data_IF_896355098458
#
_entry.id   IF_896355098458
#
_cell.length_a   1.000
_cell.length_b   1.000
_cell.length_c   1.000
_cell.angle_alpha   90.00
_cell.angle_beta   90.00
_cell.angle_gamma   90.00
#
_symmetry.space_group_name_H-M   'P 1'
#
loop_
_entity.id
_entity.type
_entity.pdbx_description
1 polymer ?
#
# COMPACT_ATOMS: atom_id res chain seq x y z
N UNK A 1 12.03 -22.21 -6.03
CA UNK A 1 11.18 -21.60 -5.98
C UNK A 1 10.04 -21.26 -5.82
N UNK A 2 10.29 -21.31 -7.12
CA UNK A 2 8.96 -20.81 -8.14
C UNK A 2 7.55 -21.25 -8.57
N UNK A 3 7.51 -22.69 -8.35
CA UNK A 3 6.39 -23.31 -8.51
C UNK A 3 5.33 -22.84 -7.82
N UNK A 4 5.54 -22.56 -6.41
CA UNK A 4 4.70 -22.35 -5.57
C UNK A 4 3.93 -20.90 -5.92
N UNK A 5 4.72 -19.95 -6.13
CA UNK A 5 4.09 -18.42 -6.39
C UNK A 5 3.22 -18.38 -7.80
N UNK A 6 3.45 -19.04 -8.86
CA UNK A 6 2.70 -19.23 -9.91
C UNK A 6 1.28 -19.72 -9.19
N UNK A 7 0.94 -20.51 -8.39
CA UNK A 7 -0.22 -20.73 -8.87
C UNK A 7 -0.64 -20.03 -7.17
N UNK A 8 -0.50 -19.40 -6.87
CA UNK A 8 -0.51 -17.71 -6.13
C UNK A 8 -1.02 -17.22 -7.30
N UNK A 9 -0.12 -16.68 -8.33
CA UNK A 9 -0.19 -15.87 -8.68
C UNK A 9 -1.45 -15.84 -9.76
N UNK A 10 -1.81 -17.37 -9.98
CA UNK A 10 -3.10 -17.95 -10.90
C UNK A 10 -4.19 -17.74 -10.12
N UNK A 11 -4.18 -18.36 -8.59
CA UNK A 11 -5.45 -17.71 -8.00
C UNK A 11 -6.07 -16.23 -7.59
N UNK A 12 -4.61 -15.84 -7.75
CA UNK A 12 -4.65 -14.10 -7.20
C UNK A 12 -5.56 -13.69 -8.39
N UNK A 13 -5.31 -13.55 -9.81
CA UNK A 13 -5.72 -12.87 -10.86
C UNK A 13 -7.20 -13.38 -11.27
N UNK A 14 -7.33 -14.71 -10.99
CA UNK A 14 -8.67 -15.09 -11.86
C UNK A 14 -9.65 -14.43 -10.38
N UNK A 15 -8.90 -14.46 -8.94
CA UNK A 15 -10.02 -13.52 -8.04
C UNK A 15 -10.71 -12.77 -8.23
N UNK A 16 -9.33 -11.58 -9.02
CA UNK A 16 -9.71 -10.32 -8.91
C UNK A 16 -10.45 -10.15 -10.79
N UNK A 17 -10.41 -11.40 -11.15
CA UNK A 17 -11.14 -11.18 -12.69
C UNK A 17 -12.36 -11.42 -12.34
N UNK A 18 -12.99 -12.60 -11.31
CA UNK A 18 -14.15 -12.70 -10.98
C UNK A 18 -15.10 -11.73 -9.97
N UNK A 19 -14.45 -11.28 -9.34
CA UNK A 19 -15.08 -10.30 -8.50
C UNK A 19 -15.30 -8.82 -9.22
N UNK A 20 -13.89 -8.31 -10.47
CA UNK A 20 -14.55 -7.27 -11.46
C UNK A 20 -15.68 -7.85 -12.26
N UNK A 21 -16.12 -8.85 -12.68
CA UNK A 21 -17.11 -9.17 -13.69
C UNK A 21 -18.65 -9.44 -12.70
N UNK A 22 -18.45 -9.86 -11.24
CA UNK A 22 -19.93 -9.33 -10.27
C UNK A 22 -20.16 -8.09 -9.65
N UNK A 23 -19.01 -7.08 -9.95
CA UNK A 23 -19.47 -5.80 -9.73
C UNK A 23 -19.46 -4.52 -10.89
N UNK A 24 -19.53 -5.20 -12.25
CA UNK A 24 -19.90 -5.12 -13.36
C UNK A 24 -21.41 -5.12 -13.60
N UNK A 25 -21.82 -6.53 -12.92
CA UNK A 25 -23.39 -6.52 -13.44
C UNK A 25 -24.17 -5.82 -12.01
N UNK A 26 -23.61 -5.66 -11.18
CA UNK A 26 -24.39 -4.67 -10.23
C UNK A 26 -24.55 -3.53 -10.36
N UNK A 27 -23.90 -3.17 -11.17
CA UNK A 27 -24.37 -1.35 -11.80
C UNK A 27 -25.13 -1.42 -12.94
N UNK A 28 -25.47 -2.76 -13.68
CA UNK A 28 -26.28 -2.66 -14.45
C UNK A 28 -27.68 -2.76 -14.04
N UNK A 29 -28.14 -3.04 -13.01
CA UNK A 29 -29.28 -3.35 -12.28
C UNK A 29 -30.11 -2.56 -11.21
N UNK A 30 -28.70 -1.23 -11.08
CA UNK A 30 -29.48 -0.20 -10.46
C UNK A 30 -29.65 0.96 -11.32
N UNK A 31 -29.40 0.94 -12.51
CA UNK A 31 -29.93 2.18 -13.62
C UNK A 31 -31.54 2.14 -14.27
N UNK A 32 -32.30 1.29 -13.88
CA UNK A 32 -33.78 0.99 -14.13
C UNK A 32 -34.83 1.40 -13.22
N UNK A 33 -35.01 2.39 -13.14
CA UNK A 33 -36.33 2.79 -12.06
C UNK A 33 -35.59 3.94 -10.73
N UNK A 34 -36.26 5.82 -11.63
CA UNK A 34 -37.88 5.90 -11.33
C UNK A 34 -37.67 6.98 -11.91
N UNK A 35 -39.30 7.98 -11.99
CA UNK A 35 -39.12 8.90 -13.05
C UNK A 35 -39.16 10.42 -12.32
N UNK A 36 -38.90 11.32 -13.39
CA UNK A 36 -39.51 13.06 -12.83
C UNK A 36 -40.15 13.27 -12.48
N UNK A 37 -39.92 14.22 -11.54
CA UNK A 37 -40.75 15.59 -10.89
C UNK A 37 -39.94 17.11 -10.91
N UNK A 38 -40.72 17.99 -11.89
CA UNK A 38 -40.36 19.20 -12.08
C UNK A 38 -41.40 20.02 -11.00
N UNK A 39 -40.27 21.36 -10.60
CA UNK A 39 -41.45 22.47 -10.07
C UNK A 39 -40.03 23.31 -9.55
N UNK A 40 -40.83 24.43 -10.36
CA UNK A 40 -39.65 25.51 -10.03
C UNK A 40 -39.72 26.69 -8.49
N UNK A 41 -38.73 27.42 -8.50
CA UNK A 41 -38.36 29.11 -8.45
C UNK A 41 -39.80 29.84 -7.73
N UNK A 42 -39.40 30.38 -6.44
CA UNK A 42 -39.57 31.44 -6.34
C UNK A 42 -38.99 32.06 -5.05
N UNK A 43 -38.20 33.23 -5.28
CA UNK A 43 -38.10 34.33 -4.14
C UNK A 43 -38.53 35.92 -4.78
N UNK A 44 -38.21 36.82 -3.85
CA UNK A 44 -37.57 37.24 -2.37
C UNK A 44 -38.68 37.77 -1.78
N UNK A 45 -38.46 38.87 -0.57
CA UNK A 45 -38.74 39.98 0.89
C UNK A 45 -38.44 40.45 1.61
N UNK A 46 -37.88 41.05 2.11
CA UNK A 46 -36.70 42.22 2.77
C UNK A 46 -37.99 42.33 4.27
N UNK A 47 -36.54 42.70 5.51
CA UNK A 47 -37.39 43.62 6.17
C UNK A 47 -36.01 43.78 7.71
N UNK A 48 -36.22 44.80 8.04
CA UNK A 48 -35.41 45.09 8.99
C UNK A 48 -34.95 44.61 10.79
N UNK A 49 -33.78 44.75 11.70
CA UNK A 49 -33.45 45.38 12.57
C UNK A 49 -34.33 45.17 14.05
N UNK A 50 -33.34 44.76 15.25
CA UNK A 50 -32.64 45.91 16.10
C UNK A 50 -32.67 44.29 16.89
N UNK A 51 -31.72 44.40 17.78
CA UNK A 51 -30.91 45.54 18.74
C UNK A 51 -29.90 44.85 19.50
N UNK A 52 -29.34 45.57 19.91
CA UNK A 52 -28.30 45.32 21.53
C UNK A 52 -27.19 44.85 21.72
N UNK A 53 -26.03 45.68 22.11
CA UNK A 53 -24.69 45.41 22.16
C UNK A 53 -23.83 44.48 23.26
N UNK A 54 -23.17 43.32 23.07
CA UNK A 54 -21.90 43.12 23.87
C UNK A 54 -20.87 42.91 22.90
N UNK A 55 -19.77 43.31 23.36
CA UNK A 55 -18.04 43.26 23.01
C UNK A 55 -17.54 41.90 23.00
N UNK A 56 -17.94 41.16 21.85
CA UNK A 56 -17.58 39.59 21.48
C UNK A 56 -16.08 39.91 21.41
N UNK A 57 -15.10 38.99 22.70
CA UNK A 57 -13.79 38.69 22.37
C UNK A 57 -13.78 37.72 20.99
N UNK A 58 -12.71 38.17 20.29
CA UNK A 58 -12.79 37.88 18.86
C UNK A 58 -12.84 36.36 18.76
N UNK A 59 -13.85 35.76 18.15
CA UNK A 59 -13.63 34.20 17.84
C UNK A 59 -13.06 33.83 16.54
N UNK A 60 -12.81 35.07 15.95
CA UNK A 60 -12.09 34.87 14.21
C UNK A 60 -10.68 34.37 14.28
N UNK A 61 -9.97 35.07 15.39
CA UNK A 61 -8.83 34.82 15.09
C UNK A 61 -8.25 33.16 15.65
N UNK A 62 -9.04 32.92 17.14
CA UNK A 62 -9.03 31.31 17.36
C UNK A 62 -9.90 30.33 16.69
N UNK A 63 -10.81 30.68 16.01
CA UNK A 63 -11.57 29.81 14.53
C UNK A 63 -10.40 29.72 13.37
N UNK A 64 -9.56 30.51 13.02
CA UNK A 64 -8.51 30.74 12.03
C UNK A 64 -7.10 29.64 12.22
N UNK A 65 -6.89 29.65 13.66
CA UNK A 65 -6.01 28.92 14.16
C UNK A 65 -6.53 27.34 14.60
N UNK A 66 -7.83 26.65 14.82
CA UNK A 66 -8.56 25.85 14.50
C UNK A 66 -8.78 25.43 13.34
N UNK A 67 -8.94 26.00 12.52
CA UNK A 67 -9.04 25.98 11.08
C UNK A 67 -7.73 25.51 9.94
N UNK A 68 -6.60 26.12 10.82
CA UNK A 68 -4.82 25.75 10.44
C UNK A 68 -4.92 24.26 11.12
N UNK A 69 -5.88 23.67 11.82
CA UNK A 69 -5.50 22.33 12.25
C UNK A 69 -6.86 21.54 11.89
N UNK A 70 -7.69 21.72 10.45
CA UNK A 70 -7.57 20.95 9.58
C UNK A 70 -6.96 20.43 8.26
N UNK A 71 -6.52 19.58 8.82
CA UNK A 71 -6.32 18.53 7.34
C UNK A 71 -7.25 18.23 6.64
N UNK A 72 -7.18 18.56 5.28
CA UNK A 72 -8.18 17.98 4.32
C UNK A 72 -8.56 16.55 5.03
N UNK A 73 -10.28 16.58 5.40
CA UNK A 73 -10.36 14.94 5.81
C UNK A 73 -10.01 14.07 5.36
N UNK A 74 -8.91 13.31 5.83
CA UNK A 74 -8.39 12.51 5.75
C UNK A 74 -6.93 12.25 4.80
N UNK A 75 -6.01 12.86 5.18
CA UNK A 75 -5.03 13.65 4.67
C UNK A 75 -4.28 13.78 6.04
N UNK A 76 -3.60 12.48 6.25
CA UNK A 76 -2.41 13.24 6.89
C UNK A 76 -1.14 14.01 6.76
N UNK A 77 -0.79 14.73 7.64
CA UNK A 77 0.59 15.07 7.76
C UNK A 77 1.88 13.91 7.34
N UNK A 78 1.93 13.56 7.56
CA UNK A 78 2.58 12.19 7.49
C UNK A 78 2.56 11.72 5.80
N UNK A 79 1.68 11.97 5.28
CA UNK A 79 2.13 11.93 3.45
C UNK A 79 2.33 12.81 2.96
N UNK A 80 3.13 14.37 3.60
CA UNK A 80 3.27 15.18 3.41
C UNK A 80 5.21 14.54 2.74
N UNK A 81 5.78 13.79 3.55
CA UNK A 81 7.30 13.11 3.29
C UNK A 81 7.27 12.45 2.35
N UNK A 82 8.23 12.24 1.50
CA UNK A 82 8.60 11.47 -0.01
C UNK A 82 8.61 10.12 1.57
N UNK A 83 8.01 8.94 0.54
CA UNK A 83 7.93 7.64 0.93
C UNK A 83 7.26 7.12 1.93
N UNK A 84 6.09 7.77 2.34
CA UNK A 84 5.30 7.78 3.08
C UNK A 84 3.49 7.68 2.82
N UNK A 85 3.55 8.74 1.17
CA UNK A 85 2.27 8.62 0.55
C UNK A 85 1.83 7.25 -0.34
N UNK A 86 2.74 6.89 -0.70
CA UNK A 86 3.10 5.96 -2.16
C UNK A 86 2.48 6.59 -2.99
N UNK A 87 2.64 7.72 -3.22
CA UNK A 87 2.20 8.52 -5.25
C UNK A 87 3.20 7.95 -6.03
N UNK A 88 2.44 8.78 -7.09
CA UNK A 88 3.33 7.83 -8.22
C UNK A 88 4.17 8.83 -8.00
N UNK A 89 4.44 10.06 -7.43
CA UNK A 89 5.96 10.55 -7.03
C UNK A 89 6.98 9.84 -6.13
N UNK A 90 6.51 9.40 -5.30
CA UNK A 90 7.14 8.11 -4.83
C UNK A 90 7.91 7.35 -5.28
N UNK A 91 7.02 6.58 -6.39
CA UNK A 91 7.54 5.15 -7.21
C UNK A 91 8.53 5.98 -8.13
N UNK A 92 8.04 7.15 -8.46
CA UNK A 92 8.76 7.80 -9.91
C UNK A 92 10.02 7.93 -9.35
N UNK A 93 10.57 8.46 -8.16
CA UNK A 93 11.53 8.58 -7.24
C UNK A 93 12.54 7.30 -7.26
N UNK A 94 11.53 6.38 -6.38
CA UNK A 94 12.17 5.71 -6.22
C UNK A 94 12.89 4.19 -7.34
N UNK A 95 12.06 4.64 -8.67
CA UNK A 95 12.49 4.24 -9.88
C UNK A 95 13.73 5.00 -10.29
N UNK A 96 13.53 6.20 -9.96
CA UNK A 96 15.42 6.95 -10.56
C UNK A 96 15.93 6.53 -9.65
N UNK A 97 16.34 6.63 -8.30
CA UNK A 97 16.97 6.28 -7.44
C UNK A 97 17.68 4.48 -7.72
N UNK A 98 16.98 3.70 -8.20
CA UNK A 98 17.26 2.55 -8.33
C UNK A 98 18.54 2.35 -9.51
N UNK A 99 18.02 3.48 -11.00
CA UNK A 99 18.82 3.11 -11.65
C UNK A 99 20.18 3.82 -11.17
N UNK A 100 19.65 4.95 -10.28
CA UNK A 100 21.23 5.42 -10.11
C UNK A 100 22.12 4.51 -9.52
N UNK A 101 21.69 3.96 -8.75
CA UNK A 101 22.27 3.18 -7.38
C UNK A 101 22.93 2.15 -8.69
N UNK A 102 22.22 1.44 -9.27
CA UNK A 102 22.56 0.55 -10.34
C UNK A 102 23.63 0.92 -11.18
N UNK A 103 24.06 2.47 -11.66
CA UNK A 103 24.82 2.89 -12.71
C UNK A 103 26.20 3.28 -11.32
N UNK A 104 26.21 3.27 -9.98
CA UNK A 104 26.82 2.98 -9.39
C UNK A 104 27.95 2.02 -9.07
N UNK A 105 26.86 1.00 -8.87
CA UNK A 105 27.04 -0.65 -8.83
C UNK A 105 27.85 -0.95 -10.13
N UNK A 106 27.88 -0.66 -11.05
CA UNK A 106 28.79 -0.69 -12.50
C UNK A 106 29.40 -0.19 -12.31
N UNK A 107 29.43 1.06 -12.14
CA UNK A 107 30.81 1.97 -12.02
C UNK A 107 31.85 1.29 -11.06
N UNK A 108 31.66 1.10 -9.76
CA UNK A 108 32.49 0.65 -8.36
C UNK A 108 32.91 -1.38 -9.10
N UNK A 109 32.03 -1.59 -10.23
CA UNK A 109 32.60 -3.13 -10.54
C UNK A 109 33.62 -3.26 -11.21
N UNK A 110 33.30 -1.92 -12.39
CA UNK A 110 34.61 -1.58 -13.40
C UNK A 110 35.89 -1.04 -12.80
N UNK A 111 35.61 -0.78 -11.26
CA UNK A 111 36.79 -0.11 -10.58
C UNK A 111 37.62 -1.10 -10.52
N UNK A 112 36.70 -2.19 -10.24
CA UNK A 112 37.26 -3.62 -9.57
C UNK A 112 38.03 -4.51 -10.58
N UNK A 113 37.70 -4.15 -12.07
CA UNK A 113 38.52 -4.70 -13.25
C UNK A 113 37.29 -6.03 -13.17
N UNK A 114 35.80 -5.81 -13.40
CA UNK A 114 35.09 -6.79 -13.51
C UNK A 114 33.80 -6.17 -14.48
N UNK A 115 33.32 -6.69 -15.21
CA UNK A 115 31.99 -6.25 -15.91
C UNK A 115 31.03 -6.65 -15.61
N UNK A 116 29.61 -5.40 -15.40
CA UNK A 116 28.69 -5.28 -14.53
C UNK A 116 27.81 -4.66 -15.52
N UNK A 117 26.90 -5.54 -16.26
CA UNK A 117 25.36 -4.78 -16.62
C UNK A 117 24.34 -4.40 -15.28
N UNK A 118 23.66 -3.22 -15.25
CA UNK A 118 22.70 -2.75 -15.02
C UNK A 118 21.49 -3.43 -14.84
N UNK A 119 20.98 -3.69 -13.62
CA UNK A 119 19.85 -4.90 -13.80
C UNK A 119 18.70 -4.11 -13.22
N UNK A 120 18.23 -2.89 -13.03
CA UNK A 120 17.03 -1.96 -12.41
C UNK A 120 16.05 -2.87 -12.49
N UNK A 121 14.93 -3.16 -11.72
CA UNK A 121 13.98 -3.82 -11.10
C UNK A 121 12.86 -3.77 -12.91
N UNK A 122 12.10 -4.87 -13.15
CA UNK A 122 11.24 -4.48 -14.46
C UNK A 122 9.79 -3.89 -13.56
N UNK A 123 9.59 -2.89 -14.34
CA UNK A 123 8.34 -2.74 -13.74
C UNK A 123 7.21 -3.27 -14.39
N UNK A 124 6.32 -3.62 -13.74
CA UNK A 124 4.79 -4.64 -14.48
C UNK A 124 3.23 -3.77 -14.11
N UNK A 125 3.12 -2.39 -15.30
CA UNK A 125 2.14 -2.27 -14.86
C UNK A 125 0.75 -2.53 -15.03
N UNK A 126 -0.59 -2.09 -14.84
CA UNK A 126 -1.77 -2.30 -15.52
C UNK A 126 -1.94 -2.98 -16.51
N UNK A 127 -1.66 -2.45 -17.65
CA UNK A 127 -1.61 -2.50 -18.99
C UNK A 127 -0.82 -4.24 -19.32
N UNK A 128 0.19 -4.21 -18.58
CA UNK A 128 1.08 -5.40 -19.13
C UNK A 128 0.53 -6.44 -18.58
N UNK A 129 -0.16 -6.19 -17.26
CA UNK A 129 -0.85 -7.41 -16.14
C UNK A 129 -2.17 -8.04 -17.32
N UNK A 130 -2.35 -7.24 -17.69
CA UNK A 130 -3.41 -7.25 -18.78
C UNK A 130 -3.50 -7.58 -20.08
N UNK A 131 -2.38 -7.73 -20.58
CA UNK A 131 -1.57 -7.99 -21.44
C UNK A 131 -0.85 -9.72 -21.17
N UNK A 132 -1.06 -11.08 -21.73
CA UNK A 132 -0.86 -12.28 -21.60
C UNK A 132 0.79 -11.97 -22.20
N UNK A 133 0.85 -11.52 -23.62
CA UNK A 133 2.04 -11.90 -24.31
C UNK A 133 3.24 -10.61 -23.49
N UNK A 134 2.87 -9.74 -23.19
CA UNK A 134 3.50 -8.69 -22.35
C UNK A 134 4.00 -8.87 -21.37
N UNK A 135 2.48 -10.00 -20.25
CA UNK A 135 3.29 -10.03 -19.03
C UNK A 135 4.14 -11.03 -19.19
N UNK A 136 4.44 -12.25 -20.14
CA UNK A 136 4.86 -13.55 -20.03
C UNK A 136 6.82 -12.29 -20.18
N UNK A 137 6.26 -11.31 -21.75
CA UNK A 137 7.91 -11.23 -21.51
C UNK A 137 8.87 -10.40 -20.42
N UNK A 138 7.96 -9.84 -19.88
CA UNK A 138 8.48 -9.02 -18.42
C UNK A 138 8.55 -10.10 -17.46
N UNK A 139 7.95 -10.64 -17.68
CA UNK A 139 8.28 -11.91 -16.09
C UNK A 139 9.88 -12.74 -16.74
N UNK A 140 9.99 -12.78 -17.98
CA UNK A 140 10.73 -13.41 -18.53
C UNK A 140 12.36 -12.84 -18.14
N UNK A 141 12.15 -11.55 -18.55
CA UNK A 141 13.12 -10.06 -18.40
C UNK A 141 13.67 -10.11 -17.40
N UNK A 142 12.33 -10.35 -16.34
CA UNK A 142 12.77 -10.06 -14.62
C UNK A 142 13.60 -11.20 -14.01
N UNK A 143 13.16 -12.49 -14.78
CA UNK A 143 13.97 -13.80 -14.03
C UNK A 143 14.76 -14.17 -15.07
N UNK A 144 15.77 -13.00 -16.01
CA UNK A 144 16.99 -12.97 -16.67
C UNK A 144 18.25 -12.21 -16.69
N UNK A 145 18.88 -12.77 -15.54
CA UNK A 145 20.29 -11.87 -15.14
C UNK A 145 21.03 -11.62 -15.88
N UNK A 146 21.34 -10.58 -16.71
CA UNK A 146 22.09 -9.89 -17.85
C UNK A 146 23.43 -10.33 -17.64
N UNK A 147 24.16 -10.47 -16.23
CA UNK A 147 25.33 -10.07 -15.70
C UNK A 147 25.51 -12.02 -15.71
N UNK A 148 24.84 -12.89 -16.01
CA UNK A 148 25.15 -14.68 -15.52
C UNK A 148 25.95 -14.81 -16.80
N UNK A 149 25.79 -14.46 -17.97
CA UNK A 149 26.62 -15.18 -19.12
C UNK A 149 28.18 -14.52 -18.63
N UNK A 150 28.47 -13.29 -18.51
CA UNK A 150 29.85 -12.91 -17.85
C UNK A 150 30.34 -14.02 -16.98
N UNK A 151 30.05 -13.69 -15.36
CA UNK A 151 29.91 -14.30 -14.08
C UNK A 151 30.15 -15.78 -14.78
N UNK A 152 29.57 -17.00 -15.56
CA UNK A 152 29.67 -17.98 -15.60
C UNK A 152 31.18 -18.35 -16.64
N UNK A 153 31.56 -17.14 -17.21
CA UNK A 153 32.80 -17.36 -17.61
C UNK A 153 34.05 -17.46 -16.99
N UNK A 154 33.73 -16.84 -15.76
CA UNK A 154 34.54 -16.67 -14.83
C UNK A 154 35.20 -18.34 -14.36
N UNK A 155 36.43 -18.31 -13.68
CA UNK A 155 37.18 -19.36 -12.79
C UNK A 155 36.17 -19.27 -11.33
N UNK A 156 36.54 -20.07 -10.57
CA UNK A 156 35.60 -20.53 -9.60
C UNK A 156 36.06 -19.31 -8.45
N UNK A 157 37.69 -18.97 -8.64
CA UNK A 157 38.12 -18.19 -7.61
C UNK A 157 37.77 -16.79 -7.90
N UNK A 158 37.57 -16.30 -9.35
CA UNK A 158 37.33 -15.08 -9.85
C UNK A 158 35.91 -14.92 -9.77
N UNK A 159 35.00 -15.97 -9.82
CA UNK A 159 32.96 -15.67 -9.58
C UNK A 159 32.96 -15.68 -8.17
N UNK A 160 33.73 -16.64 -7.39
CA UNK A 160 33.57 -15.66 -5.90
C UNK A 160 34.19 -14.32 -5.49
N UNK A 161 35.37 -14.05 -5.89
CA UNK A 161 36.19 -12.66 -5.73
C UNK A 161 35.32 -11.37 -6.37
N UNK A 162 34.72 -11.61 -7.30
CA UNK A 162 33.20 -11.23 -8.12
C UNK A 162 32.17 -10.82 -7.44
N UNK A 163 31.31 -11.84 -6.58
CA UNK A 163 30.36 -11.72 -5.52
C UNK A 163 30.82 -10.81 -4.47
N UNK A 164 32.17 -11.49 -3.95
CA UNK A 164 32.51 -10.63 -2.67
C UNK A 164 32.84 -8.95 -3.17
N UNK A 165 32.82 -8.26 -4.14
CA UNK A 165 33.43 -7.25 -5.00
C UNK A 165 31.52 -6.53 -5.00
N UNK A 166 30.53 -7.16 -5.35
CA UNK A 166 29.53 -6.91 -5.64
C UNK A 166 28.63 -6.86 -4.56
N UNK A 167 28.69 -7.66 -3.64
CA UNK A 167 27.12 -7.83 -2.65
C UNK A 167 28.39 -8.11 -1.19
N UNK A 168 29.43 -8.38 -1.28
CA UNK A 168 30.31 -8.63 -0.10
C UNK A 168 30.53 -10.47 0.79
N UNK A 169 29.61 -11.14 -0.29
CA UNK A 169 28.98 -12.38 -0.19
C UNK A 169 29.88 -13.29 -1.20
N UNK A 170 30.22 -14.42 -0.85
CA UNK A 170 30.84 -15.69 -1.72
C UNK A 170 30.23 -16.42 -2.66
N UNK A 171 29.02 -16.37 -2.52
CA UNK A 171 27.93 -16.86 -3.34
C UNK A 171 26.55 -16.05 -2.95
N UNK A 172 25.83 -15.70 -3.61
CA UNK A 172 24.15 -14.73 -3.09
C UNK A 172 23.62 -16.14 -3.26
N UNK A 173 23.76 -17.19 -4.10
CA UNK A 173 22.85 -18.35 -4.11
C UNK A 173 23.27 -19.42 -3.29
N UNK A 174 23.65 -19.54 -2.51
CA UNK A 174 24.04 -20.64 -1.73
C UNK A 174 23.32 -20.41 -0.21
N UNK A 175 21.64 -21.35 -0.24
CA UNK A 175 21.22 -21.59 0.85
C UNK A 175 21.70 -21.37 2.28
N UNK A 176 23.27 -22.03 2.18
CA UNK A 176 23.86 -22.83 3.12
C UNK A 176 25.00 -21.64 3.91
N UNK A 177 25.23 -20.15 2.69
CA UNK A 177 25.82 -19.83 2.64
C UNK A 177 26.09 -18.73 4.71
N UNK A 178 26.88 -19.49 5.44
CA UNK A 178 27.07 -19.20 6.47
C UNK A 178 27.58 -17.69 7.12
N UNK A 179 27.59 -16.99 7.78
CA UNK A 179 28.04 -15.78 8.59
C UNK A 179 28.47 -14.72 7.32
N UNK A 180 27.97 -13.69 7.35
CA UNK A 180 28.28 -12.41 6.72
C UNK A 180 29.50 -11.74 6.97
N UNK A 181 30.29 -11.75 6.83
CA UNK A 181 31.47 -11.28 7.22
C UNK A 181 30.86 -9.50 7.32
N UNK A 182 30.31 -8.87 7.85
CA UNK A 182 29.60 -7.41 8.37
C UNK A 182 30.94 -6.85 7.42
N UNK A 183 32.12 -6.58 7.69
CA UNK A 183 32.79 -5.45 6.98
C UNK A 183 32.81 -5.79 5.70
N UNK A 184 33.01 -7.10 5.23
CA UNK A 184 33.16 -7.23 3.75
C UNK A 184 31.76 -7.06 2.83
N UNK A 185 30.79 -7.27 3.60
CA UNK A 185 29.23 -6.65 3.51
C UNK A 185 29.28 -5.09 3.31
N UNK A 186 29.95 -4.43 4.39
CA UNK A 186 29.80 -2.74 4.33
C UNK A 186 31.23 -2.34 3.06
N UNK A 187 31.72 -3.14 2.24
CA UNK A 187 32.40 -2.17 1.62
C UNK A 187 31.97 -2.89 0.38
N UNK A 188 30.81 -3.79 -0.10
CA UNK A 188 30.91 -4.20 -1.27
C UNK A 188 30.08 -3.21 -2.40
N UNK A 189 30.21 -3.55 -3.63
CA UNK A 189 29.46 -2.17 -4.61
C UNK A 189 28.19 -1.99 -4.28
N UNK A 190 27.18 -2.64 -3.77
CA UNK A 190 25.81 -2.89 -3.87
C UNK A 190 25.87 -2.04 -2.35
N UNK A 191 26.50 -2.37 -1.20
CA UNK A 191 25.98 -1.38 -0.22
C UNK A 191 26.89 -0.03 -0.30
N UNK A 192 27.70 0.50 -0.95
CA UNK A 192 28.25 1.35 -1.15
C UNK A 192 27.08 2.82 -1.93
N UNK A 193 26.40 1.74 -2.85
CA UNK A 193 24.98 2.65 -3.85
C UNK A 193 24.43 2.69 -2.71
N UNK A 194 24.13 1.76 -1.98
CA UNK A 194 22.47 1.80 -1.31
C UNK A 194 23.14 2.85 0.20
N UNK A 195 24.53 3.23 0.36
CA UNK A 195 24.68 4.30 1.01
C UNK A 195 24.92 5.39 1.01
N UNK A 196 25.24 5.77 -0.59
CA UNK A 196 24.99 6.61 -1.16
C UNK A 196 24.00 7.69 -1.91
N UNK A 197 23.32 6.74 -2.19
CA UNK A 197 21.90 6.74 -2.60
C UNK A 197 20.87 5.92 -1.49
N UNK A 198 20.34 6.36 -0.63
CA UNK A 198 19.07 6.23 0.46
C UNK A 198 17.48 6.08 -0.61
N UNK A 199 17.20 5.17 -0.24
CA UNK A 199 15.91 5.19 -1.17
C UNK A 199 14.77 6.07 -0.63
N UNK A 200 13.52 6.64 -1.42
CA UNK A 200 12.45 7.35 -0.97
C UNK A 200 12.40 6.51 0.61
N UNK A 201 12.00 5.56 0.00
CA UNK A 201 11.53 4.73 1.63
C UNK A 201 12.75 4.53 2.84
N UNK A 202 13.64 5.15 2.50
CA UNK A 202 14.98 4.73 3.69
C UNK A 202 14.23 5.17 5.29
N UNK A 203 13.78 6.33 5.09
CA UNK A 203 13.19 7.04 6.49
C UNK A 203 12.23 6.16 7.01
N UNK A 204 10.99 5.98 6.06
CA UNK A 204 9.92 4.47 6.91
C UNK A 204 10.14 3.00 7.18
N UNK A 205 11.55 2.70 6.64
CA UNK A 205 12.16 1.77 6.98
C UNK A 205 13.71 2.03 8.17
N UNK A 206 14.05 3.12 8.63
CA UNK A 206 14.48 3.96 9.63
C UNK A 206 13.39 3.68 10.71
N UNK A 207 12.41 3.90 10.27
CA UNK A 207 11.38 4.51 11.75
C UNK A 207 10.24 3.42 11.83
N UNK A 208 10.53 1.86 11.31
CA UNK A 208 9.56 0.94 11.29
C UNK A 208 8.93 0.83 12.29
N UNK A 209 9.45 0.53 13.36
CA UNK A 209 9.06 -0.04 14.99
C UNK A 209 8.01 1.07 15.34
N UNK A 210 8.57 2.66 14.99
CA UNK A 210 7.66 3.44 15.41
C UNK A 210 6.18 2.94 14.54
N UNK A 211 6.44 3.37 13.69
CA UNK A 211 5.51 2.77 12.62
C UNK A 211 4.06 2.08 12.54
N UNK A 212 4.80 0.52 13.37
CA UNK A 212 4.13 -0.40 13.55
C UNK A 212 3.98 -0.06 14.95
N UNK A 213 4.36 0.54 16.07
CA UNK A 213 4.17 0.84 17.50
C UNK A 213 3.18 1.81 17.29
N UNK A 214 2.67 2.69 16.47
CA UNK A 214 1.18 3.56 16.01
C UNK A 214 0.45 2.77 15.44
N UNK A 215 0.84 2.07 14.49
CA UNK A 215 -0.25 0.85 14.01
C UNK A 215 -1.42 0.52 14.95
N UNK A 216 -0.61 -0.35 15.40
CA UNK A 216 -0.96 -0.85 16.78
C UNK A 216 -1.60 -0.13 17.73
N UNK A 217 -1.39 0.82 18.06
CA UNK A 217 -2.29 1.93 19.11
C UNK A 217 -3.57 2.56 18.16
N UNK A 218 -3.63 2.54 16.76
CA UNK A 218 -4.70 3.44 16.49
C UNK A 218 -5.84 2.22 16.10
N UNK A 219 -5.06 0.68 15.74
CA UNK A 219 -6.28 -0.58 16.16
C UNK A 219 -6.51 -0.82 17.74
N UNK A 220 -6.09 -0.54 18.66
CA UNK A 220 -6.51 -0.09 20.22
C UNK A 220 -7.52 0.83 20.60
N UNK A 221 -7.20 1.74 19.85
CA UNK A 221 -7.64 2.76 20.05
C UNK A 221 -9.64 2.76 20.35
N UNK A 222 -9.81 3.07 21.57
CA UNK A 222 -11.59 2.86 21.92
C UNK A 222 -12.53 2.95 21.26
N UNK A 223 -12.30 4.44 20.30
CA UNK A 223 -13.36 4.53 19.61
C UNK A 223 -13.27 3.59 18.06
N UNK A 224 -12.22 3.40 17.30
CA UNK A 224 -12.23 2.19 16.50
C UNK A 224 -12.61 0.88 17.42
N UNK A 225 -12.57 0.43 18.40
CA UNK A 225 -13.24 -0.78 19.05
C UNK A 225 -13.86 -0.60 19.26
N UNK A 226 -15.24 0.32 20.01
CA UNK A 226 -16.47 0.47 19.96
C UNK A 226 -16.97 0.27 18.79
N UNK A 227 -16.68 1.05 17.28
CA UNK A 227 -17.33 1.29 15.99
C UNK A 227 -16.87 -0.05 15.57
N UNK A 228 -16.27 -0.66 15.76
CA UNK A 228 -15.92 -2.19 15.25
C UNK A 228 -16.87 -3.47 16.05
N UNK A 229 -17.46 -3.20 17.28
CA UNK A 229 -18.08 -3.85 18.36
C UNK A 229 -19.96 -3.45 17.62
N UNK A 230 -20.17 -2.08 17.55
CA UNK A 230 -21.17 -1.52 16.81
C UNK A 230 -21.35 -2.33 15.52
N UNK A 231 -20.47 -2.73 14.17
CA UNK A 231 -20.59 -2.78 13.13
C UNK A 231 -20.70 -4.67 13.23
N UNK A 232 -20.32 -5.26 14.12
CA UNK A 232 -20.08 -6.46 14.64
C UNK A 232 -21.66 -6.94 15.04
N UNK A 233 -22.26 -5.66 15.96
CA UNK A 233 -23.86 -6.04 16.04
C UNK A 233 -24.67 -6.24 15.13
N UNK A 234 -24.03 -4.93 14.32
CA UNK A 234 -25.18 -4.73 12.77
C UNK A 234 -25.22 -5.78 12.11
N UNK A 235 -23.89 -7.09 11.83
CA UNK A 235 -24.05 -7.76 10.87
C UNK A 235 -24.40 -9.40 11.52
N UNK A 236 -24.51 -9.15 13.13
CA UNK A 236 -25.04 -9.97 13.93
C UNK A 236 -26.66 -9.87 13.65
N UNK A 237 -26.91 -9.03 13.67
CA UNK A 237 -28.72 -8.60 13.36
C UNK A 237 -29.22 -8.95 12.22
N UNK A 238 -28.07 -9.31 11.09
CA UNK A 238 -28.33 -9.77 9.75
C UNK A 238 -27.70 -11.18 9.26
N UNK A 239 -27.95 -11.47 10.76
CA UNK A 239 -27.56 -13.58 10.46
C UNK A 239 -26.13 -13.79 10.23
N UNK A 240 -25.12 -12.80 10.45
CA UNK A 240 -23.63 -13.34 10.34
C UNK A 240 -22.67 -13.06 11.62
N UNK A 241 -21.55 -14.16 11.86
CA UNK A 241 -20.94 -14.05 12.98
C UNK A 241 -19.66 -13.41 13.04
N UNK A 242 -19.90 -12.37 12.22
CA UNK A 242 -18.13 -11.51 12.26
C UNK A 242 -17.91 -10.99 12.97
N UNK A 243 -16.74 -10.71 13.94
CA UNK A 243 -16.11 -10.09 14.64
C UNK A 243 -15.05 -8.68 14.12
N UNK A 244 -15.09 -8.85 12.98
CA UNK A 244 -14.52 -7.67 12.38
C UNK A 244 -14.61 -7.55 10.96
N UNK A 245 -14.22 -6.48 10.31
CA UNK A 245 -14.33 -6.52 8.76
C UNK A 245 -14.04 -7.57 8.26
N UNK A 246 -12.57 -7.46 8.68
CA UNK A 246 -11.36 -8.73 7.85
C UNK A 246 -12.05 -10.38 7.87
N UNK A 247 -13.01 -10.46 8.96
CA UNK A 247 -13.69 -11.35 8.96
C UNK A 247 -14.27 -12.28 7.64
N UNK A 248 -15.08 -10.89 7.10
CA UNK A 248 -15.45 -11.28 5.66
C UNK A 248 -14.47 -12.08 4.53
N UNK A 249 -13.68 -10.89 4.62
CA UNK A 249 -12.00 -11.78 3.41
C UNK A 249 -11.94 -13.22 4.15
N UNK A 250 -11.62 -13.14 4.89
CA UNK A 250 -11.29 -14.51 5.99
C UNK A 250 -12.35 -15.30 5.47
N UNK A 251 -14.10 -15.18 5.56
CA UNK A 251 -14.32 -16.34 4.83
C UNK A 251 -14.64 -16.51 3.44
N UNK A 252 -14.33 -15.41 2.74
CA UNK A 252 -13.99 -15.40 0.71
C UNK A 252 -12.80 -16.60 0.95
N UNK A 253 -11.73 -16.20 1.62
CA UNK A 253 -10.84 -17.13 1.20
C UNK A 253 -11.08 -18.39 1.58
N UNK A 254 -11.35 -18.38 3.16
CA UNK A 254 -11.68 -19.96 3.25
C UNK A 254 -12.59 -20.92 2.08
N UNK A 255 -13.48 -20.16 1.50
CA UNK A 255 -14.50 -20.94 0.75
C UNK A 255 -13.92 -20.79 -0.73
N UNK A 256 -13.27 -20.16 -0.99
CA UNK A 256 -12.77 -20.39 -2.23
C UNK A 256 -10.84 -21.12 -2.41
N UNK A 257 -10.05 -21.64 -0.83
CA UNK A 257 -9.42 -22.58 -0.59
C UNK A 257 -9.74 -23.50 -0.46
N UNK A 258 -11.81 -24.16 -0.31
CA UNK A 258 -12.04 -25.50 -0.10
C UNK A 258 -12.30 -25.61 -1.39
N UNK A 259 -12.98 -24.73 -2.82
CA UNK A 259 -13.26 -25.13 -3.95
C UNK A 259 -11.79 -26.07 -4.86
N UNK A 260 -12.23 -27.04 -4.75
CA UNK A 260 -11.38 -27.91 -6.10
C UNK A 260 -11.93 -27.28 -7.34
N UNK A 261 -11.50 -26.58 -8.19
CA UNK A 261 -12.32 -26.56 -9.22
C UNK A 261 -12.10 -27.02 -10.30
N UNK A 262 -11.18 -28.23 -10.41
CA UNK A 262 -11.58 -30.00 -10.94
C UNK A 262 -13.10 -30.10 -10.83
N UNK A 263 -13.18 -30.54 -9.64
CA UNK A 263 -14.69 -31.36 -9.28
C UNK A 263 -15.93 -29.71 -8.79
N UNK A 264 -16.09 -28.79 -9.03
CA UNK A 264 -16.78 -27.86 -9.00
C UNK A 264 -17.65 -27.40 -9.88
N UNK A 265 -18.90 -28.01 -9.82
CA UNK A 265 -19.25 -27.15 -11.58
C UNK A 265 -19.36 -25.78 -11.21
N UNK A 266 -19.90 -24.89 -12.51
CA UNK A 266 -20.40 -23.78 -12.55
C UNK A 266 -21.55 -22.83 -12.11
N UNK A 267 -22.63 -23.93 -11.53
CA UNK A 267 -23.45 -23.73 -10.69
C UNK A 267 -23.33 -23.38 -9.49
N UNK A 268 -21.62 -24.14 -8.73
CA UNK A 268 -21.97 -24.53 -7.51
C UNK A 268 -20.89 -23.03 -7.43
N UNK A 269 -19.87 -22.94 -8.10
CA UNK A 269 -19.00 -21.57 -8.03
C UNK A 269 -20.49 -20.09 -8.07
N UNK A 270 -20.91 -19.96 -8.98
CA UNK A 270 -22.05 -19.24 -8.67
C UNK A 270 -22.64 -18.86 -7.99
N UNK A 271 -23.35 -19.75 -6.91
CA UNK A 271 -23.87 -19.83 -5.86
C UNK A 271 -22.83 -19.08 -4.57
N UNK A 272 -21.82 -19.78 -4.39
CA UNK A 272 -20.64 -19.26 -3.70
C UNK A 272 -20.24 -17.78 -3.76
N UNK A 273 -20.16 -17.75 -5.29
CA UNK A 273 -19.97 -15.84 -5.71
C UNK A 273 -21.47 -14.91 -4.93
N UNK A 274 -22.41 -15.29 -4.80
CA UNK A 274 -23.67 -14.45 -4.66
C UNK A 274 -23.47 -14.45 -3.09
N UNK A 275 -23.36 -15.79 -2.18
CA UNK A 275 -23.15 -15.48 -0.95
C UNK A 275 -22.38 -14.37 -0.71
N UNK A 276 -20.75 -14.48 -0.89
CA UNK A 276 -19.60 -13.68 -0.49
C UNK A 276 -20.40 -12.40 -1.24
N UNK A 277 -20.75 -12.26 -2.11
CA UNK A 277 -21.56 -10.89 -2.67
C UNK A 277 -22.62 -10.02 -1.45
N UNK A 278 -23.13 -11.05 -1.38
CA UNK A 278 -24.12 -10.44 0.08
C UNK A 278 -23.71 -10.45 1.19
N UNK A 279 -22.58 -10.85 1.98
CA UNK A 279 -22.32 -11.22 2.80
C UNK A 279 -21.58 -9.29 2.98
N UNK A 280 -20.67 -9.38 1.76
CA UNK A 280 -19.79 -7.86 1.56
C UNK A 280 -20.49 -6.49 1.50
N UNK A 281 -21.57 -7.11 0.57
CA UNK A 281 -22.47 -5.73 0.51
C UNK A 281 -23.58 -5.19 2.05
N UNK A 282 -23.62 -6.64 2.75
CA UNK A 282 -24.08 -6.18 4.30
C UNK A 282 -22.88 -5.37 4.86
N UNK A 283 -21.69 -6.14 4.77
CA UNK A 283 -20.69 -5.81 5.61
C UNK A 283 -20.33 -4.32 5.14
N UNK A 284 -20.56 -3.70 3.98
CA UNK A 284 -20.02 -2.08 3.67
C UNK A 284 -21.79 -1.70 4.21
N UNK A 285 -23.30 -1.62 4.39
CA UNK A 285 -24.17 -1.19 4.92
C UNK A 285 -23.70 -0.89 6.02
N UNK A 286 -23.21 -2.24 7.05
CA UNK A 286 -23.12 -1.73 8.52
C UNK A 286 -21.85 -0.96 8.56
N UNK A 287 -20.87 -1.09 7.64
CA UNK A 287 -19.83 0.02 7.77
C UNK A 287 -20.10 1.94 7.75
N UNK A 288 -21.02 1.69 6.91
CA UNK A 288 -22.16 3.08 6.66
C UNK A 288 -22.73 3.81 7.62
N UNK A 289 -23.49 2.64 8.23
CA UNK A 289 -24.77 3.01 9.36
C UNK A 289 -23.89 2.66 10.69
N UNK A 290 -22.41 1.96 11.02
CA UNK A 290 -21.55 2.84 12.02
C UNK A 290 -20.48 3.45 11.92
N UNK A 291 -20.55 4.19 10.56
CA UNK A 291 -19.48 5.33 10.34
C UNK A 291 -18.11 4.80 10.78
N UNK A 292 -17.83 3.20 10.98
CA UNK A 292 -16.71 2.67 11.05
C UNK A 292 -15.27 3.50 10.35
N UNK A 293 -15.34 3.16 9.33
CA UNK A 293 -14.20 3.81 8.32
C UNK A 293 -14.56 5.15 8.56
N UNK A 294 -14.88 6.03 8.39
CA UNK A 294 -14.93 7.71 9.24
C UNK A 294 -14.01 7.73 10.49
N UNK A 295 -14.62 6.97 11.30
CA UNK A 295 -13.71 7.11 12.69
C UNK A 295 -12.51 6.31 12.35
N UNK A 296 -12.04 5.28 11.60
CA UNK A 296 -10.89 5.01 11.62
C UNK A 296 -9.81 5.46 10.49
N UNK A 297 -10.65 6.48 9.78
CA UNK A 297 -9.84 7.34 9.00
C UNK A 297 -9.29 8.54 9.81
N UNK A 298 -10.37 8.99 10.94
CA UNK A 298 -9.96 10.32 12.02
C UNK A 298 -9.03 10.12 12.55
N UNK A 299 -9.42 8.87 13.28
CA UNK A 299 -7.69 8.26 14.36
C UNK A 299 -6.97 8.46 14.07
N UNK A 300 -6.89 7.26 12.91
CA UNK A 300 -5.23 7.04 11.89
C UNK A 300 -4.75 8.65 11.95
N UNK A 301 -5.56 9.39 10.97
CA UNK A 301 -4.64 10.75 10.94
C UNK A 301 -4.43 12.00 12.34
N UNK A 302 -5.21 11.72 13.42
CA UNK A 302 -4.82 12.20 14.68
C UNK A 302 -3.07 11.55 15.42
N UNK A 303 -3.11 10.26 14.77
CA UNK A 303 -2.26 9.30 15.22
C UNK A 303 -1.07 9.62 14.42
N UNK A 304 -0.97 9.24 13.09
CA UNK A 304 0.02 10.03 12.28
C UNK A 304 0.29 11.50 12.40
N UNK A 305 -0.92 12.37 12.59
CA UNK A 305 -0.09 13.49 12.97
C UNK A 305 0.80 13.80 14.59
N UNK A 306 0.44 13.17 15.63
CA UNK A 306 1.05 12.73 16.43
C UNK A 306 2.50 12.43 15.89
N UNK A 307 2.58 11.42 15.26
CA UNK A 307 3.87 10.76 15.13
C UNK A 307 4.59 11.89 14.27
N UNK A 308 4.37 12.35 13.44
CA UNK A 308 5.24 14.06 12.70
C UNK A 308 5.94 14.50 13.30
N UNK A 309 5.15 14.79 14.79
CA UNK A 309 5.51 15.75 15.87
C UNK A 309 6.51 14.94 16.92
N UNK A 310 6.19 13.85 16.88
CA UNK A 310 7.44 13.36 17.31
C UNK A 310 8.92 12.98 16.58
N UNK A 311 8.57 13.01 15.31
CA UNK A 311 9.46 12.06 14.87
C UNK A 311 9.55 13.50 13.83
N UNK A 312 9.98 14.53 13.49
CA UNK A 312 10.62 15.83 13.28
C UNK A 312 11.55 15.91 12.94
N UNK A 313 12.32 15.80 13.36
CA UNK A 313 13.88 15.53 13.31
C UNK A 313 14.15 14.30 12.26
N UNK A 314 13.49 13.58 12.64
CA UNK A 314 14.21 11.90 11.83
C UNK A 314 13.63 12.25 10.16
N UNK A 315 12.16 12.93 9.99
CA UNK A 315 11.91 13.02 9.06
C UNK A 315 12.65 14.21 8.32
N UNK A 316 13.46 14.87 8.92
CA UNK A 316 14.44 15.98 7.99
C UNK A 316 13.46 17.17 7.96
N UNK A 317 12.43 17.42 9.22
CA UNK A 317 11.78 18.98 9.12
C UNK A 317 12.53 20.05 10.02
N UNK A 318 13.19 20.98 9.31
CA UNK A 318 13.32 22.35 9.77
C UNK A 318 12.82 22.41 11.06
N UNK A 319 13.50 22.33 12.22
CA UNK A 319 13.18 23.13 13.29
C UNK A 319 12.35 24.51 13.01
N UNK A 320 11.60 24.71 13.62
CA UNK A 320 11.23 26.05 13.88
C UNK A 320 12.26 26.74 13.86
N UNK A 321 12.35 27.75 13.28
CA UNK A 321 13.64 28.79 14.22
C UNK A 321 12.80 29.87 14.86
N UNK A 322 13.68 29.91 15.98
CA UNK A 322 13.25 31.10 17.39
C UNK A 322 13.26 32.01 16.93
#
# INVERSE_FOLDING_TARGET
>A
MGKKYVLLALSLVVTTAVVAIVLQDAHRESSLESPTANVSNEEPLAGQQTGESAQLLQPQEDIEQLMQATATPGVSELAKYPGFSNSEEDEAQFSREEMAREELIAGCMRENGYEYTPAPSVVVDEAAMSNPEEFERLLQESLSDPNEVYVNSLSVDMRKAYYQTLTGMDNPNDPEGQAHDLAAFSDSCVNRAYREIPGVYAKRNQLSEALEAMELRIEEDERIVRATEDWSECMGDRGYTFSTPADVLRQADARLTDIDQSTVGAQALRLIGEELNESAKVAEDCQQKTGLDDIRRQVRVEYENQFVRNHRAELGGRKPEN
#
